data_IF_951068259660
#
_entry.id   IF_951068259660
#
_cell.length_a   1.000
_cell.length_b   1.000
_cell.length_c   1.000
_cell.angle_alpha   90.00
_cell.angle_beta   90.00
_cell.angle_gamma   90.00
#
_symmetry.space_group_name_H-M   'P 1'
#
loop_
_entity.id
_entity.type
_entity.pdbx_description
1 polymer ?
#
# COMPACT_ATOMS: atom_id res chain seq x y z
N UNK A 1 6.02 16.37 -1.62
CA UNK A 1 6.98 17.00 -2.53
C UNK A 1 6.09 17.46 -3.67
N UNK A 2 5.48 17.01 -4.65
CA UNK A 2 4.59 17.08 -5.45
C UNK A 2 3.43 18.21 -5.55
N UNK A 3 3.33 18.06 -4.37
CA UNK A 3 1.72 18.90 -3.87
C UNK A 3 2.20 20.09 -3.64
N UNK A 4 3.13 20.13 -2.76
CA UNK A 4 3.87 21.79 -2.75
C UNK A 4 4.65 22.22 -3.87
N UNK A 5 5.14 21.64 -4.92
CA UNK A 5 5.38 22.30 -5.99
C UNK A 5 4.08 23.10 -6.56
N UNK A 6 3.11 22.49 -6.71
CA UNK A 6 1.66 22.48 -7.53
C UNK A 6 1.32 23.52 -6.51
N UNK A 7 1.02 23.97 -5.29
CA UNK A 7 0.59 24.79 -4.83
C UNK A 7 1.29 26.09 -4.87
N UNK A 8 2.67 26.25 -4.83
CA UNK A 8 3.63 27.21 -5.43
C UNK A 8 3.27 27.74 -6.72
N UNK A 9 3.35 26.71 -7.14
CA UNK A 9 3.02 27.10 -9.46
C UNK A 9 1.59 28.08 -9.11
N UNK A 10 0.42 27.21 -9.07
CA UNK A 10 -0.71 27.70 -8.61
C UNK A 10 -0.87 29.52 -8.33
N UNK A 11 -0.26 29.50 -7.35
CA UNK A 11 -0.08 31.09 -6.87
C UNK A 11 0.94 31.98 -7.35
N UNK A 12 1.77 31.42 -8.18
CA UNK A 12 2.70 31.94 -8.94
C UNK A 12 4.29 32.37 -8.07
N UNK A 13 4.77 32.13 -6.83
CA UNK A 13 5.24 32.04 -5.74
C UNK A 13 6.59 31.09 -6.02
N UNK A 14 7.94 31.39 -6.01
CA UNK A 14 8.81 30.39 -5.37
C UNK A 14 9.47 30.09 -4.52
N UNK A 15 8.76 30.53 -3.28
CA UNK A 15 8.85 29.88 -2.05
C UNK A 15 7.85 29.51 -0.84
N UNK A 16 7.91 28.82 -0.22
CA UNK A 16 6.57 28.76 0.56
C UNK A 16 6.12 29.67 1.73
N UNK A 17 7.63 30.55 1.56
CA UNK A 17 7.21 31.83 2.19
C UNK A 17 6.27 32.76 1.63
N UNK A 18 6.87 33.03 0.37
CA UNK A 18 5.91 33.75 -0.19
C UNK A 18 4.46 33.26 -0.25
N UNK A 19 4.22 31.67 -0.28
CA UNK A 19 3.05 31.51 -0.58
C UNK A 19 2.30 31.39 0.57
N UNK A 20 2.85 31.43 1.93
CA UNK A 20 2.20 31.70 3.31
C UNK A 20 1.24 33.35 3.26
N UNK A 21 2.44 34.59 2.40
CA UNK A 21 1.91 35.45 2.51
C UNK A 21 1.01 36.21 1.86
N UNK A 22 1.15 35.14 0.45
CA UNK A 22 0.29 35.37 -0.51
C UNK A 22 -1.42 34.65 -0.72
N UNK A 23 -0.94 33.79 0.09
CA UNK A 23 -2.35 32.91 0.04
C UNK A 23 -2.84 33.22 2.00
N UNK A 24 -2.76 33.41 2.51
CA UNK A 24 -2.85 33.53 4.21
C UNK A 24 -2.94 32.05 5.00
N UNK A 25 -2.17 31.13 4.16
CA UNK A 25 -2.62 29.71 4.57
C UNK A 25 -0.85 29.28 4.77
N UNK A 26 -1.52 28.76 6.44
CA UNK A 26 -0.07 28.14 6.85
C UNK A 26 0.18 26.80 6.31
N UNK A 27 1.60 26.41 5.79
CA UNK A 27 1.73 25.33 5.40
C UNK A 27 2.99 24.98 6.19
N UNK A 28 2.93 23.66 7.03
CA UNK A 28 4.25 23.22 8.44
C UNK A 28 5.91 23.15 7.52
N UNK A 29 6.76 23.82 8.07
CA UNK A 29 8.15 23.38 7.66
C UNK A 29 7.94 21.99 8.04
N UNK A 30 8.82 20.62 7.34
CA UNK A 30 9.31 19.74 7.68
C UNK A 30 10.57 19.45 7.69
N UNK A 31 11.18 18.57 8.67
CA UNK A 31 12.51 18.46 8.86
C UNK A 31 12.65 17.13 8.92
N UNK A 32 13.59 16.42 7.82
CA UNK A 32 13.84 15.21 7.91
C UNK A 32 15.22 14.96 8.49
N UNK A 33 15.38 14.12 9.39
CA UNK A 33 16.40 13.89 10.04
C UNK A 33 17.20 12.44 10.23
N UNK A 34 18.34 12.45 9.37
CA UNK A 34 19.10 11.23 8.97
C UNK A 34 20.28 11.05 9.84
N UNK A 35 20.05 10.20 11.16
CA UNK A 35 21.25 10.27 11.64
C UNK A 35 22.17 8.96 11.50
N UNK A 36 23.51 9.04 10.61
CA UNK A 36 24.26 8.23 10.28
C UNK A 36 23.89 7.73 8.95
N UNK A 37 24.07 8.31 7.42
CA UNK A 37 24.22 8.00 6.41
C UNK A 37 24.53 7.01 6.02
N UNK A 38 25.64 6.36 7.11
CA UNK A 38 26.52 4.72 6.71
C UNK A 38 25.24 3.72 6.77
N UNK A 39 24.00 4.31 7.37
CA UNK A 39 23.09 2.76 8.26
C UNK A 39 22.47 2.42 7.04
N UNK A 40 21.74 3.14 5.77
CA UNK A 40 21.38 2.97 4.81
C UNK A 40 21.97 2.18 3.60
N UNK A 41 23.78 2.26 3.64
CA UNK A 41 24.39 1.70 2.67
C UNK A 41 23.63 -0.12 2.63
N UNK A 42 24.23 -0.10 1.57
CA UNK A 42 24.02 -1.99 1.55
C UNK A 42 22.05 -2.53 1.72
N UNK A 43 21.59 -1.87 2.30
CA UNK A 43 20.14 -1.69 1.78
C UNK A 43 19.15 -1.81 0.92
N UNK A 44 18.38 -3.02 0.70
CA UNK A 44 17.38 -3.37 -1.05
C UNK A 44 16.74 -1.58 -1.51
N UNK A 45 16.37 -0.95 -0.50
CA UNK A 45 15.98 0.44 -0.79
C UNK A 45 16.77 1.65 -0.79
N UNK A 46 18.54 1.29 -1.04
CA UNK A 46 19.35 2.57 -0.56
C UNK A 46 19.38 3.36 -2.20
N UNK A 47 19.22 2.52 -3.26
CA UNK A 47 18.84 3.55 -4.60
C UNK A 47 17.98 4.53 -4.54
N UNK A 48 16.96 3.93 -4.32
CA UNK A 48 15.79 4.65 -4.78
C UNK A 48 15.75 5.89 -3.74
N UNK A 49 16.39 5.55 -2.23
CA UNK A 49 15.91 6.43 -1.11
C UNK A 49 17.21 7.25 -1.74
N UNK A 50 17.98 7.07 -2.21
CA UNK A 50 19.53 8.05 -2.05
C UNK A 50 18.85 9.03 -3.44
N UNK A 51 18.05 8.73 -4.49
CA UNK A 51 17.44 9.25 -5.91
C UNK A 51 16.57 10.53 -4.59
N UNK A 52 15.54 10.29 -4.19
CA UNK A 52 14.87 10.97 -3.15
C UNK A 52 15.27 11.57 -2.00
N UNK A 53 16.44 11.71 -1.38
CA UNK A 53 17.31 12.43 -0.61
C UNK A 53 18.30 13.53 -1.39
N UNK A 54 18.36 13.04 -2.07
CA UNK A 54 19.13 14.30 -4.14
C UNK A 54 17.98 15.14 -4.29
N UNK A 55 16.92 14.47 -4.30
CA UNK A 55 15.76 15.14 -4.79
C UNK A 55 15.58 16.51 -3.71
N UNK A 56 15.47 15.71 -2.65
CA UNK A 56 14.77 16.81 -2.02
C UNK A 56 15.69 17.38 -1.11
N UNK A 57 17.17 17.10 -1.24
CA UNK A 57 18.49 18.20 -0.83
C UNK A 57 18.37 19.61 -2.16
N UNK A 58 17.91 19.29 -3.18
CA UNK A 58 18.16 20.37 -4.48
C UNK A 58 16.74 21.26 -4.04
N UNK A 59 15.41 20.49 -4.05
CA UNK A 59 14.49 21.09 -4.47
C UNK A 59 13.42 21.00 -2.65
N UNK A 60 14.22 20.76 -1.72
CA UNK A 60 13.06 20.61 -0.63
C UNK A 60 13.42 22.02 -0.13
N UNK A 61 14.21 22.90 0.00
CA UNK A 61 14.55 24.20 0.66
C UNK A 61 13.11 25.13 0.23
N UNK A 62 12.79 25.45 -0.72
CA UNK A 62 12.11 25.95 -1.54
C UNK A 62 10.30 26.19 -0.99
N UNK A 63 10.31 24.62 -0.72
CA UNK A 63 8.80 24.10 -0.09
C UNK A 63 9.06 23.42 1.17
N UNK A 64 9.44 24.03 1.74
CA UNK A 64 9.76 24.30 3.12
C UNK A 64 10.20 22.71 4.21
N UNK A 65 10.71 21.58 3.14
CA UNK A 65 11.29 21.04 3.36
C UNK A 65 12.59 20.61 3.89
N UNK A 66 13.28 20.87 4.54
CA UNK A 66 14.39 20.34 5.28
C UNK A 66 15.31 18.82 5.59
N UNK A 67 16.52 19.16 4.93
CA UNK A 67 17.22 17.84 5.67
C UNK A 67 18.45 18.04 6.23
N UNK A 68 18.83 17.47 7.59
CA UNK A 68 19.55 17.32 8.32
C UNK A 68 20.42 15.75 8.52
N UNK A 69 21.86 15.87 8.12
CA UNK A 69 22.58 14.59 8.35
C UNK A 69 23.64 14.27 8.50
N UNK A 70 23.37 13.47 9.75
CA UNK A 70 25.20 12.94 10.20
C UNK A 70 25.07 11.81 9.28
N UNK A 71 27.05 11.92 9.35
CA UNK A 71 27.36 11.03 8.53
C UNK A 71 29.36 11.11 9.15
N UNK A 72 29.82 9.67 9.56
CA UNK A 72 31.15 9.55 9.90
C UNK A 72 31.62 10.20 9.17
N UNK A 73 32.14 9.78 7.86
CA UNK A 73 32.84 10.98 6.58
C UNK A 73 32.63 11.38 5.76
N UNK A 74 32.61 12.77 5.03
CA UNK A 74 31.85 13.30 4.06
C UNK A 74 32.30 12.53 2.36
N UNK A 75 33.66 12.12 2.62
CA UNK A 75 33.49 10.81 1.77
C UNK A 75 32.67 9.57 1.32
N UNK A 76 32.36 9.13 2.31
CA UNK A 76 30.83 8.36 2.38
C UNK A 76 29.83 8.58 1.71
N UNK A 77 30.01 10.27 1.87
CA UNK A 77 28.16 10.86 0.86
C UNK A 77 29.01 11.28 -0.38
N UNK A 78 28.11 11.24 -1.99
CA UNK A 78 28.25 11.12 -3.10
C UNK A 78 28.08 12.51 -3.18
N UNK A 79 28.61 12.87 -3.81
CA UNK A 79 29.12 14.43 -3.87
C UNK A 79 27.86 15.21 -4.90
N UNK A 80 27.00 14.73 -5.42
CA UNK A 80 25.67 15.81 -5.99
C UNK A 80 24.67 15.39 -4.98
N UNK A 81 25.23 14.69 -3.62
CA UNK A 81 24.39 15.15 -2.52
C UNK A 81 24.40 16.32 -1.20
N UNK A 82 25.82 16.12 -0.79
CA UNK A 82 26.35 17.30 0.13
C UNK A 82 26.73 18.48 -0.77
N UNK A 83 26.77 18.54 -2.42
CA UNK A 83 26.87 19.77 -2.82
C UNK A 83 25.90 20.67 -2.73
N UNK A 84 24.52 20.25 -2.08
CA UNK A 84 23.51 20.87 -1.90
C UNK A 84 23.33 21.28 -0.63
N UNK A 85 24.13 21.00 0.31
CA UNK A 85 24.07 21.43 2.08
C UNK A 85 25.04 22.69 2.03
N UNK A 86 24.14 23.56 2.20
CA UNK A 86 24.57 24.81 2.41
C UNK A 86 25.32 24.95 3.84
N UNK A 87 24.88 24.89 5.06
CA UNK A 87 25.57 24.45 5.91
C UNK A 87 26.15 23.14 6.35
N UNK A 88 27.52 22.98 6.28
CA UNK A 88 28.26 22.12 7.00
C UNK A 88 28.88 22.26 8.08
N UNK A 89 29.49 21.26 8.99
CA UNK A 89 30.19 21.86 9.83
C UNK A 89 30.84 20.24 9.98
N UNK A 90 32.14 20.56 11.16
CA UNK A 90 32.53 19.03 11.31
C UNK A 90 33.15 19.39 12.69
N UNK A 91 32.55 17.95 13.18
CA UNK A 91 32.90 17.90 14.81
C UNK A 91 34.58 17.47 14.96
N UNK A 92 35.43 16.77 15.63
CA UNK A 92 37.04 16.31 15.32
C UNK A 92 36.57 15.25 14.52
N UNK A 93 37.41 15.02 13.87
CA UNK A 93 37.90 13.86 12.79
C UNK A 93 39.55 12.96 13.52
N UNK A 94 39.51 11.96 13.04
CA UNK A 94 40.53 11.22 12.68
C UNK A 94 41.69 12.16 11.73
N UNK A 95 41.04 12.44 10.78
CA UNK A 95 41.93 12.56 9.19
C UNK A 95 41.49 14.08 9.58
N UNK A 96 42.58 15.23 9.45
CA UNK A 96 42.43 16.38 9.03
C UNK A 96 42.30 16.70 7.39
N UNK A 97 41.84 15.77 6.73
CA UNK A 97 41.86 15.79 5.47
C UNK A 97 40.36 16.17 5.08
N UNK A 98 39.46 15.27 5.87
CA UNK A 98 38.30 15.47 5.71
C UNK A 98 37.97 16.47 6.56
N UNK A 99 38.27 17.13 7.42
CA UNK A 99 37.84 18.11 8.37
C UNK A 99 37.93 19.22 7.05
N UNK A 100 39.29 19.47 6.31
CA UNK A 100 39.42 20.15 5.09
C UNK A 100 38.37 20.30 3.90
N UNK A 101 38.05 18.92 4.11
CA UNK A 101 37.09 19.16 2.28
C UNK A 101 35.48 19.58 2.89
N UNK A 102 35.65 19.86 4.51
CA UNK A 102 34.25 20.23 4.82
C UNK A 102 34.18 21.96 4.74
N UNK A 103 35.26 22.08 5.97
CA UNK A 103 35.29 23.24 6.27
C UNK A 103 36.13 24.39 5.02
N UNK A 104 36.98 23.81 4.07
CA UNK A 104 37.90 24.28 3.04
C UNK A 104 39.20 24.65 4.01
N UNK A 105 40.53 24.99 3.72
CA UNK A 105 41.55 25.11 3.77
C UNK A 105 41.74 25.83 5.35
N UNK A 106 42.24 25.53 6.51
CA UNK A 106 42.46 26.20 6.98
C UNK A 106 43.46 25.60 8.39
N UNK A 107 44.04 26.31 8.76
CA UNK A 107 44.76 25.67 9.88
C UNK A 107 44.47 25.50 11.25
N UNK A 108 43.13 25.78 11.46
CA UNK A 108 42.10 25.08 12.47
C UNK A 108 41.96 23.33 12.61
N UNK A 109 41.70 22.84 11.40
CA UNK A 109 41.65 21.30 11.13
C UNK A 109 42.85 20.78 12.36
N UNK A 110 44.32 21.72 11.69
CA UNK A 110 44.87 20.86 12.98
C UNK A 110 45.34 20.93 14.20
N UNK A 111 44.12 21.81 14.66
CA UNK A 111 44.65 22.90 16.07
C UNK A 111 42.95 22.15 16.68
N UNK A 112 42.49 21.62 16.33
CA UNK A 112 41.38 21.61 16.86
C UNK A 112 41.20 20.74 18.16
N UNK A 113 40.96 20.72 19.34
CA UNK A 113 40.66 20.04 20.78
C UNK A 113 39.49 19.03 20.60
N UNK A 114 40.23 17.48 21.05
CA UNK A 114 39.42 16.65 20.66
C UNK A 114 38.37 16.74 22.53
N UNK A 115 37.38 17.74 21.78
CA UNK A 115 36.16 18.18 23.37
C UNK A 115 34.87 17.88 22.57
N UNK A 116 33.43 16.74 23.36
CA UNK A 116 32.55 16.39 22.96
C UNK A 116 31.99 18.22 22.65
N UNK A 117 31.01 17.71 21.50
CA UNK A 117 30.61 19.46 20.91
C UNK A 117 31.68 20.32 20.00
N UNK A 118 32.68 20.34 20.38
CA UNK A 118 33.38 20.79 20.24
C UNK A 118 33.20 20.91 18.33
N UNK A 119 33.04 21.67 17.84
CA UNK A 119 32.83 21.88 15.67
C UNK A 119 33.77 23.14 15.21
N UNK A 120 34.16 22.55 13.97
CA UNK A 120 34.41 23.81 12.88
C UNK A 120 33.40 24.39 11.81
N UNK A 121 32.69 25.23 11.90
CA UNK A 121 32.01 25.57 10.65
C UNK A 121 32.59 26.65 9.55
N UNK A 122 32.47 26.26 8.94
CA UNK A 122 32.45 27.66 7.71
C UNK A 122 31.30 28.54 7.93
N UNK A 123 31.45 30.14 8.11
CA UNK A 123 30.81 31.12 7.93
C UNK A 123 30.90 31.74 6.85
N UNK A 124 31.48 32.99 6.78
CA UNK A 124 32.37 33.49 5.80
C UNK A 124 33.72 33.26 6.13
N UNK A 125 34.25 33.08 7.55
CA UNK A 125 35.61 32.52 8.32
C UNK A 125 35.08 31.25 8.42
N UNK A 126 36.35 29.93 8.70
CA UNK A 126 35.73 29.10 9.67
C UNK A 126 36.25 29.58 11.35
N UNK A 127 35.23 28.90 11.55
CA UNK A 127 35.02 29.54 13.32
C UNK A 127 34.97 28.17 13.88
N UNK A 128 35.59 28.47 15.09
CA UNK A 128 35.71 27.02 16.13
C UNK A 128 34.50 27.62 17.36
N UNK A 129 33.13 26.52 16.95
CA UNK A 129 32.43 26.84 17.99
C UNK A 129 32.38 25.65 19.23
N UNK A 130 31.36 25.97 19.82
CA UNK A 130 30.94 24.91 20.65
C UNK A 130 29.48 24.74 21.03
N UNK A 131 28.90 23.48 20.62
CA UNK A 131 27.63 23.29 20.62
C UNK A 131 27.12 23.00 21.62
N UNK A 132 25.95 24.06 22.20
CA UNK A 132 24.55 23.71 23.60
C UNK A 132 24.08 22.14 23.31
N UNK A 133 23.75 22.18 25.04
CA UNK A 133 23.19 20.91 25.17
C UNK A 133 22.02 21.24 25.06
N UNK A 134 21.08 19.93 24.80
CA UNK A 134 19.85 20.41 24.32
C UNK A 134 18.89 21.00 25.81
N UNK A 135 19.52 20.51 26.79
CA UNK A 135 18.86 20.96 28.29
C UNK A 135 20.05 20.91 29.10
N UNK A 136 19.96 22.20 30.41
CA UNK A 136 21.05 21.79 30.88
C UNK A 136 20.98 21.04 32.30
N UNK A 137 22.49 20.61 32.54
CA UNK A 137 22.88 19.67 33.39
C UNK A 137 24.45 19.32 33.67
N UNK A 138 24.48 18.73 34.81
CA UNK A 138 25.92 18.97 35.21
C UNK A 138 26.68 17.57 35.03
N UNK A 139 25.69 16.66 34.49
CA UNK A 139 26.04 15.58 33.78
C UNK A 139 25.37 14.75 33.23
N UNK A 140 25.66 13.35 32.21
CA UNK A 140 24.46 12.68 31.22
C UNK A 140 23.87 12.42 31.85
N UNK A 141 23.35 11.52 33.04
CA UNK A 141 22.23 11.48 33.71
C UNK A 141 21.30 12.40 33.90
N UNK A 142 21.39 14.31 34.67
CA UNK A 142 20.78 15.02 34.30
C UNK A 142 20.56 15.43 33.49
N UNK A 143 21.46 15.47 31.99
CA UNK A 143 20.67 16.03 31.28
C UNK A 143 19.62 15.49 30.77
N UNK A 144 19.81 13.77 30.27
CA UNK A 144 18.33 13.11 30.45
C UNK A 144 17.86 12.83 30.89
N UNK A 145 17.46 12.95 31.98
CA UNK A 145 16.32 13.17 33.16
C UNK A 145 15.83 14.46 32.31
N UNK A 146 16.48 16.44 32.58
CA UNK A 146 16.29 17.39 32.46
C UNK A 146 15.21 17.23 30.87
N UNK A 147 15.72 16.51 29.94
CA UNK A 147 15.53 16.64 28.89
C UNK A 147 14.21 15.94 28.44
N UNK A 148 13.86 14.72 28.88
CA UNK A 148 12.40 14.14 29.46
C UNK A 148 11.21 14.71 30.00
N UNK A 149 11.72 15.63 30.90
CA UNK A 149 10.81 16.04 31.42
C UNK A 149 10.50 18.10 30.38
N UNK A 150 11.41 18.33 29.66
CA UNK A 150 11.24 19.32 29.11
C UNK A 150 10.15 18.99 27.71
N UNK A 151 10.46 17.49 27.10
CA UNK A 151 9.74 16.92 26.33
C UNK A 151 8.20 16.49 26.67
N UNK A 152 8.32 16.28 27.81
CA UNK A 152 6.71 16.40 29.01
C UNK A 152 6.04 17.31 28.44
N UNK A 153 6.88 18.42 28.98
CA UNK A 153 6.17 20.24 28.99
C UNK A 153 5.81 20.55 27.73
N UNK A 154 6.85 20.19 26.63
CA UNK A 154 6.18 20.61 25.42
C UNK A 154 4.72 19.38 24.75
N UNK A 155 4.86 18.65 25.13
CA UNK A 155 3.79 17.63 24.84
C UNK A 155 2.59 18.04 25.71
N UNK A 156 2.72 18.89 26.84
CA UNK A 156 1.61 19.01 27.77
C UNK A 156 1.04 20.60 27.22
N UNK A 157 2.09 21.70 26.79
CA UNK A 157 2.20 22.66 26.51
C UNK A 157 0.83 22.60 25.14
N UNK A 158 1.30 21.79 23.90
CA UNK A 158 0.79 21.81 22.89
C UNK A 158 -0.78 21.09 22.46
N UNK A 159 -1.55 21.74 22.67
CA UNK A 159 -3.16 21.58 22.71
C UNK A 159 -3.78 21.22 20.88
N UNK A 160 -2.70 22.03 20.11
CA UNK A 160 -3.29 21.91 18.49
C UNK A 160 -3.24 20.45 18.03
N UNK A 161 -3.48 20.15 16.27
CA UNK A 161 -3.43 18.70 16.00
C UNK A 161 -1.62 18.49 15.73
N UNK A 162 -1.08 17.34 16.06
CA UNK A 162 -0.12 16.94 16.00
C UNK A 162 0.01 16.28 14.92
N UNK A 163 1.18 16.15 13.65
CA UNK A 163 1.32 15.50 12.75
C UNK A 163 0.76 14.48 12.51
N UNK A 164 0.52 13.95 11.65
CA UNK A 164 -0.05 12.52 11.55
C UNK A 164 1.35 11.65 11.35
N UNK A 165 1.20 10.22 12.17
CA UNK A 165 2.28 9.24 12.08
C UNK A 165 2.54 9.01 10.17
N UNK A 166 3.17 8.94 10.04
CA UNK A 166 3.52 7.60 8.90
C UNK A 166 2.90 6.81 8.71
N UNK A 167 1.76 6.43 8.05
CA UNK A 167 0.90 5.25 8.09
C UNK A 167 1.49 3.91 8.07
N UNK A 168 1.98 2.99 8.46
CA UNK A 168 2.19 2.22 8.32
C UNK A 168 1.48 0.43 8.16
N UNK A 169 1.80 -0.74 7.02
CA UNK A 169 0.95 -1.31 7.45
C UNK A 169 1.56 -2.34 8.73
N UNK A 170 0.61 -2.88 9.19
CA UNK A 170 0.32 -3.86 10.41
C UNK A 170 1.48 -5.18 9.93
N UNK A 171 2.36 -5.60 10.69
CA UNK A 171 2.93 -6.52 10.91
C UNK A 171 1.95 -7.83 10.56
N UNK A 172 0.92 -7.75 11.18
CA UNK A 172 -0.18 -8.85 10.76
C UNK A 172 -0.94 -8.04 11.12
N UNK A 173 -2.10 -8.40 9.96
CA UNK A 173 -3.42 -7.89 9.52
C UNK A 173 -4.96 -8.43 9.97
N UNK A 174 -5.04 -8.03 11.36
CA UNK A 174 -6.20 -9.18 11.91
C UNK A 174 -7.60 -8.40 11.24
N UNK A 175 -8.69 -9.20 10.83
CA UNK A 175 -10.30 -8.87 10.13
C UNK A 175 -10.44 -7.94 12.01
N UNK A 176 -10.36 -7.77 12.85
CA UNK A 176 -10.44 -6.72 13.95
C UNK A 176 -10.10 -5.97 13.92
N UNK A 177 -8.82 -5.72 13.52
CA UNK A 177 -7.84 -4.36 13.31
C UNK A 177 -8.01 -3.73 11.89
N UNK A 178 -8.46 -4.51 11.22
CA UNK A 178 -8.83 -3.82 9.43
C UNK A 178 -10.29 -3.21 9.61
N UNK A 179 -11.36 -3.44 10.72
CA UNK A 179 -12.51 -2.89 10.98
C UNK A 179 -12.82 -1.68 11.94
N UNK A 180 -11.86 -1.92 12.68
CA UNK A 180 -11.95 -0.79 13.19
C UNK A 180 -10.61 0.36 13.13
N UNK A 181 -9.98 0.37 12.74
CA UNK A 181 -8.95 1.42 12.10
C UNK A 181 -9.28 2.15 10.59
N UNK A 182 -10.00 1.87 10.00
CA UNK A 182 -10.12 1.66 8.39
C UNK A 182 -11.52 2.41 7.56
N UNK A 183 -12.24 2.57 9.00
CA UNK A 183 -13.50 3.23 8.32
C UNK A 183 -14.45 2.36 7.15
N UNK A 184 -14.53 1.05 7.20
CA UNK A 184 -15.03 0.04 6.01
C UNK A 184 -16.28 0.22 5.76
N UNK A 185 -17.33 0.66 6.83
CA UNK A 185 -18.52 0.82 6.45
C UNK A 185 -18.99 2.12 5.06
N UNK A 186 -17.91 3.00 4.83
CA UNK A 186 -18.27 3.64 3.44
C UNK A 186 -17.71 2.92 2.49
N UNK A 187 -16.54 1.62 1.99
CA UNK A 187 -16.58 1.18 0.99
C UNK A 187 -17.99 0.37 0.88
N UNK A 188 -18.63 -0.48 1.81
CA UNK A 188 -19.79 -1.06 1.53
C UNK A 188 -21.20 0.13 1.22
N UNK A 189 -20.61 1.27 1.64
CA UNK A 189 -22.04 1.95 0.89
C UNK A 189 -21.85 2.25 -0.44
N UNK A 190 -19.98 2.42 -0.33
CA UNK A 190 -20.26 2.37 -2.43
C UNK A 190 -19.94 1.09 -3.55
N UNK A 191 -20.23 -0.01 -2.64
CA UNK A 191 -20.76 -1.33 -2.97
C UNK A 191 -19.12 -1.70 -3.51
N UNK A 192 -17.92 -1.53 -2.19
CA UNK A 192 -16.72 -2.00 -2.60
C UNK A 192 -16.79 -3.15 -1.12
N UNK A 193 -16.41 -4.57 -2.05
CA UNK A 193 -16.13 -5.30 -0.79
C UNK A 193 -14.54 -5.17 -0.32
N UNK A 194 -14.24 -5.20 1.14
CA UNK A 194 -12.89 -4.66 1.16
C UNK A 194 -12.08 -6.07 1.62
N UNK A 195 -10.67 -6.07 0.71
CA UNK A 195 -10.10 -7.09 1.36
C UNK A 195 -9.05 -7.05 2.07
N UNK A 196 -8.42 -5.65 2.14
CA UNK A 196 -6.94 -5.59 2.58
C UNK A 196 -6.69 -3.92 2.45
N UNK A 197 -5.51 -4.12 2.80
CA UNK A 197 -4.70 -2.27 2.81
C UNK A 197 -3.34 -2.62 1.79
N UNK A 198 -3.65 -1.43 0.70
CA UNK A 198 -2.62 -1.27 -0.26
C UNK A 198 -1.08 -0.95 0.39
N UNK A 199 -0.38 -1.61 0.14
CA UNK A 199 0.92 -1.83 0.46
C UNK A 199 1.79 -0.22 0.67
N UNK A 200 1.75 0.69 -0.29
CA UNK A 200 2.32 2.07 -0.64
C UNK A 200 1.46 3.01 0.42
N UNK A 201 0.15 3.47 0.38
CA UNK A 201 -0.56 4.43 0.75
C UNK A 201 -1.27 3.54 1.91
N UNK A 202 -1.28 2.50 2.52
CA UNK A 202 -1.80 2.05 4.03
C UNK A 202 -3.59 2.60 3.93
N UNK A 203 -4.08 2.63 2.68
CA UNK A 203 -5.22 2.95 2.02
C UNK A 203 -6.37 1.36 2.25
N UNK A 204 -7.61 1.00 2.85
CA UNK A 204 -8.22 0.14 2.69
C UNK A 204 -8.92 0.01 1.27
N UNK A 205 -8.35 -1.04 0.52
CA UNK A 205 -8.79 -1.41 -0.64
C UNK A 205 -9.63 -2.82 -0.82
N UNK A 206 -9.97 -2.99 -1.99
CA UNK A 206 -10.85 -4.44 -2.09
C UNK A 206 -11.40 -4.68 -3.54
N UNK A 207 -12.37 -5.12 -3.65
CA UNK A 207 -13.43 -5.43 -5.38
C UNK A 207 -14.38 -4.59 -5.16
N UNK A 208 -14.22 -3.95 -5.71
CA UNK A 208 -15.44 -2.95 -6.56
C UNK A 208 -16.46 -3.74 -7.79
N UNK A 209 -17.26 -3.89 -6.74
CA UNK A 209 -18.56 -4.55 -8.01
C UNK A 209 -18.88 -4.17 -8.71
N UNK A 210 -19.38 -2.49 -9.04
CA UNK A 210 -19.73 -1.56 -10.01
C UNK A 210 -18.57 -1.45 -10.83
N UNK A 211 -17.79 -1.84 -10.97
CA UNK A 211 -16.45 -2.08 -11.74
C UNK A 211 -16.36 -3.39 -12.38
N UNK A 212 -17.43 -4.45 -11.83
CA UNK A 212 -17.31 -5.69 -12.76
C UNK A 212 -17.02 -7.11 -11.83
N UNK A 213 -17.02 -8.13 -12.76
CA UNK A 213 -16.71 -9.43 -11.78
C UNK A 213 -15.45 -9.30 -11.21
N UNK A 214 -15.10 -10.04 -10.45
CA UNK A 214 -13.59 -10.51 -9.77
C UNK A 214 -13.29 -12.21 -10.02
N UNK A 215 -12.10 -12.19 -9.77
CA UNK A 215 -11.45 -13.78 -9.30
C UNK A 215 -10.55 -13.76 -8.52
N UNK A 216 -10.44 -14.75 -7.85
CA UNK A 216 -9.48 -15.10 -6.70
C UNK A 216 -8.37 -16.30 -7.29
N UNK A 217 -7.37 -16.07 -7.47
CA UNK A 217 -6.07 -16.97 -7.52
C UNK A 217 -5.63 -17.06 -6.65
N UNK A 218 -5.96 -18.24 -6.37
CA UNK A 218 -5.45 -19.06 -5.08
C UNK A 218 -4.36 -19.30 -5.24
N UNK A 219 -2.89 -19.46 -3.53
CA UNK A 219 -1.98 -20.28 -4.24
C UNK A 219 -2.49 -22.04 -3.45
N UNK A 220 -1.57 -22.40 -2.63
CA UNK A 220 -1.65 -24.03 -1.98
C UNK A 220 -2.36 -24.41 -1.31
N UNK A 221 -2.72 -23.16 -0.43
CA UNK A 221 -4.13 -23.38 0.81
C UNK A 221 -5.40 -23.07 0.51
N UNK A 222 -5.91 -24.40 0.79
CA UNK A 222 -7.41 -24.51 0.61
C UNK A 222 -7.96 -23.71 1.68
N UNK A 223 -7.50 -23.21 3.06
CA UNK A 223 -7.84 -22.44 4.37
C UNK A 223 -8.46 -20.88 3.49
N UNK A 224 -7.68 -20.70 2.33
CA UNK A 224 -7.53 -19.26 2.34
C UNK A 224 -8.83 -19.36 0.77
N UNK A 225 -9.00 -19.91 0.12
CA UNK A 225 -10.49 -20.31 -0.52
C UNK A 225 -11.42 -20.03 0.62
N UNK A 226 -11.73 -20.54 1.17
CA UNK A 226 -12.61 -21.03 2.23
C UNK A 226 -13.01 -19.57 3.13
N UNK A 227 -11.48 -18.57 3.01
CA UNK A 227 -11.54 -17.61 4.04
C UNK A 227 -12.35 -16.46 3.45
N UNK A 228 -11.83 -16.62 2.09
CA UNK A 228 -12.59 -15.65 1.17
C UNK A 228 -13.53 -15.63 0.85
N UNK A 229 -14.07 -17.00 0.91
CA UNK A 229 -15.62 -17.10 0.40
C UNK A 229 -16.96 -16.63 1.26
N UNK A 230 -16.54 -17.12 2.44
CA UNK A 230 -16.91 -16.83 4.12
C UNK A 230 -16.97 -14.95 3.74
N UNK A 231 -15.88 -14.48 3.73
CA UNK A 231 -15.95 -12.93 3.72
C UNK A 231 -16.54 -12.72 2.79
N UNK A 232 -16.76 -12.93 1.54
CA UNK A 232 -17.57 -12.39 0.06
C UNK A 232 -19.07 -12.70 0.76
N UNK A 233 -19.88 -13.57 1.27
CA UNK A 233 -20.71 -13.93 1.92
C UNK A 233 -20.94 -12.75 2.85
N UNK A 234 -20.46 -12.73 3.85
CA UNK A 234 -20.77 -11.63 5.18
C UNK A 234 -20.98 -10.84 4.35
N UNK A 235 -19.91 -9.77 3.95
CA UNK A 235 -19.66 -8.38 3.05
C UNK A 235 -20.95 -7.74 1.98
N UNK A 236 -21.54 -9.27 1.13
CA UNK A 236 -22.46 -9.25 0.22
C UNK A 236 -23.98 -9.19 1.37
N UNK A 237 -23.84 -10.01 2.38
CA UNK A 237 -24.87 -9.50 3.14
C UNK A 237 -25.21 -8.24 3.56
N UNK A 238 -23.65 -8.17 4.41
CA UNK A 238 -24.28 -6.52 5.16
C UNK A 238 -24.59 -5.45 4.11
N UNK A 239 -23.86 -5.43 2.39
CA UNK A 239 -24.81 -4.57 1.67
C UNK A 239 -25.99 -5.15 1.16
N UNK A 240 -27.17 -5.85 1.60
CA UNK A 240 -28.40 -6.25 1.40
C UNK A 240 -28.54 -6.81 0.09
N UNK A 241 -27.25 -8.00 -0.78
CA UNK A 241 -27.00 -8.60 -1.41
C UNK A 241 -27.86 -9.66 -1.07
N UNK A 242 -28.42 -10.39 -2.33
CA UNK A 242 -28.50 -12.28 -1.94
C UNK A 242 -27.20 -12.54 -2.83
N UNK A 243 -26.75 -14.38 -1.94
CA UNK A 243 -25.91 -14.98 -1.99
C UNK A 243 -26.07 -15.80 -2.87
N UNK A 244 -25.32 -16.25 -4.18
CA UNK A 244 -25.87 -17.81 -4.67
C UNK A 244 -24.61 -18.27 -4.59
N UNK A 245 -23.97 -19.46 -3.97
CA UNK A 245 -22.81 -20.12 -3.81
C UNK A 245 -22.94 -21.38 -4.41
N UNK A 246 -21.97 -21.28 -5.81
CA UNK A 246 -22.13 -22.17 -6.35
C UNK A 246 -20.74 -23.32 -6.35
N UNK A 247 -20.52 -24.88 -5.94
CA UNK A 247 -19.61 -25.94 -5.87
C UNK A 247 -19.38 -26.59 -6.30
N UNK A 248 -18.11 -27.57 -6.67
CA UNK A 248 -18.42 -29.12 -6.41
C UNK A 248 -18.79 -29.50 -5.61
N UNK A 249 -19.16 -30.76 -6.05
CA UNK A 249 -19.87 -32.05 -5.04
C UNK A 249 -18.98 -32.46 -4.01
N UNK A 250 -17.56 -32.00 -3.99
CA UNK A 250 -16.75 -32.58 -3.22
C UNK A 250 -16.17 -31.38 -2.93
N UNK A 251 -16.35 -30.59 -1.69
CA UNK A 251 -15.91 -29.01 -1.58
C UNK A 251 -15.45 -29.28 0.16
N UNK A 252 -15.05 -28.24 0.81
CA UNK A 252 -14.97 -27.51 2.20
C UNK A 252 -15.23 -27.04 3.01
N UNK A 253 -16.72 -26.43 1.98
CA UNK A 253 -17.32 -25.34 2.48
C UNK A 253 -18.02 -25.96 3.66
N UNK A 254 -18.32 -24.76 4.90
CA UNK A 254 -19.20 -25.37 6.05
C UNK A 254 -20.36 -25.19 5.42
N UNK A 255 -21.33 -25.94 6.78
CA UNK A 255 -23.16 -25.29 5.95
C UNK A 255 -23.41 -24.25 6.24
N UNK A 256 -24.17 -23.36 5.06
CA UNK A 256 -24.47 -22.58 4.84
C UNK A 256 -25.76 -21.77 5.80
N UNK A 257 -25.93 -21.14 6.22
CA UNK A 257 -27.51 -20.66 6.75
C UNK A 257 -28.32 -20.30 5.28
N UNK A 258 -29.40 -20.61 5.65
CA UNK A 258 -30.28 -20.76 4.71
C UNK A 258 -30.81 -19.55 3.68
N UNK A 259 -30.52 -18.03 3.98
CA UNK A 259 -30.15 -16.97 3.46
C UNK A 259 -29.29 -16.96 2.36
N UNK A 260 -28.66 -18.13 2.18
CA UNK A 260 -27.49 -18.19 0.82
C UNK A 260 -28.25 -19.38 -0.18
N UNK A 261 -28.32 -19.30 -0.97
CA UNK A 261 -28.59 -20.46 -2.16
C UNK A 261 -27.53 -21.14 -2.52
N UNK A 262 -27.46 -22.51 -2.02
CA UNK A 262 -26.31 -23.35 -2.37
C UNK A 262 -26.97 -24.29 -3.57
N UNK A 263 -25.77 -24.39 -4.36
CA UNK A 263 -25.94 -26.04 -5.48
C UNK A 263 -24.41 -26.28 -5.73
N UNK A 264 -24.25 -27.80 -5.53
CA UNK A 264 -23.18 -28.78 -5.00
C UNK A 264 -23.17 -29.90 -5.58
N UNK A 265 -24.57 -30.49 -6.05
CA UNK A 265 -24.37 -31.99 -6.95
C UNK A 265 -24.65 -31.43 -8.76
N UNK A 266 -24.32 -31.55 -9.64
CA UNK A 266 -24.40 -31.48 -10.54
C UNK A 266 -26.13 -31.34 -11.13
N UNK A 267 -27.18 -31.70 -10.26
CA UNK A 267 -28.20 -31.70 -11.06
C UNK A 267 -28.44 -30.20 -10.57
N UNK A 268 -28.18 -29.86 -9.08
CA UNK A 268 -28.57 -28.78 -8.51
C UNK A 268 -28.06 -27.53 -9.36
N UNK A 269 -26.83 -27.58 -10.07
CA UNK A 269 -25.86 -27.03 -10.43
C UNK A 269 -26.75 -26.41 -11.58
N UNK A 270 -26.54 -27.13 -12.51
CA UNK A 270 -27.30 -26.66 -13.88
C UNK A 270 -28.77 -26.42 -13.68
N UNK A 271 -29.48 -26.61 -12.91
CA UNK A 271 -30.81 -26.20 -12.75
C UNK A 271 -30.94 -24.57 -12.34
N UNK A 272 -29.47 -24.15 -11.04
CA UNK A 272 -29.57 -22.87 -10.67
C UNK A 272 -28.95 -22.04 -12.08
N UNK A 273 -27.66 -22.97 -12.33
CA UNK A 273 -27.39 -21.96 -13.80
C UNK A 273 -28.33 -21.36 -14.86
N UNK A 274 -29.37 -22.35 -14.78
CA UNK A 274 -30.38 -22.26 -15.72
C UNK A 274 -31.48 -20.89 -15.16
N UNK A 275 -31.76 -20.82 -13.92
CA UNK A 275 -32.26 -20.04 -13.50
C UNK A 275 -32.30 -18.86 -12.90
N UNK A 276 -30.77 -18.18 -13.11
CA UNK A 276 -30.16 -17.27 -12.72
C UNK A 276 -29.94 -16.69 -14.43
N UNK A 277 -29.92 -17.33 -15.53
CA UNK A 277 -29.75 -17.07 -17.29
C UNK A 277 -31.43 -17.04 -17.35
N UNK A 278 -32.10 -17.33 -16.77
CA UNK A 278 -33.43 -16.85 -16.95
C UNK A 278 -34.13 -15.32 -16.33
N UNK A 279 -33.17 -15.66 -15.51
CA UNK A 279 -33.75 -14.03 -14.19
C UNK A 279 -32.90 -13.08 -15.45
N UNK A 280 -32.00 -13.35 -15.55
CA UNK A 280 -31.16 -12.08 -16.34
C UNK A 280 -31.70 -12.00 -18.16
N UNK A 281 -32.66 -12.79 -18.13
CA UNK A 281 -33.42 -12.58 -19.36
C UNK A 281 -34.94 -11.16 -18.98
N UNK A 282 -35.45 -11.56 -17.96
CA UNK A 282 -36.53 -11.61 -17.52
C UNK A 282 -35.88 -9.69 -16.57
N UNK A 283 -34.45 -9.49 -16.78
CA UNK A 283 -33.90 -8.05 -15.63
C UNK A 283 -33.68 -7.28 -17.14
N UNK A 284 -32.80 -7.82 -18.10
CA UNK A 284 -32.74 -7.50 -19.29
C UNK A 284 -34.23 -7.06 -20.44
N UNK A 285 -35.15 -7.83 -20.28
CA UNK A 285 -36.88 -6.99 -20.96
C UNK A 285 -36.86 -5.87 -19.77
N UNK A 286 -37.27 -6.10 -18.71
CA UNK A 286 -37.38 -4.68 -17.96
C UNK A 286 -36.31 -3.83 -17.25
N UNK A 287 -35.31 -3.45 -18.35
CA UNK A 287 -34.06 -2.62 -18.29
C UNK A 287 -33.48 -2.46 -16.41
N UNK A 288 -33.57 -3.54 -15.54
CA UNK A 288 -33.32 -3.57 -14.71
C UNK A 288 -31.47 -3.54 -14.42
N UNK A 289 -31.06 -2.67 -13.65
CA UNK A 289 -29.53 -2.90 -13.52
C UNK A 289 -28.98 -2.85 -12.16
N UNK A 290 -29.56 -2.16 -11.18
CA UNK A 290 -29.24 -2.21 -10.15
C UNK A 290 -28.63 -4.07 -9.75
N UNK A 291 -27.61 -3.47 -9.05
CA UNK A 291 -26.67 -5.20 -7.68
C UNK A 291 -27.40 -5.54 -7.14
N UNK A 292 -28.33 -6.66 -7.42
CA UNK A 292 -28.68 -7.62 -6.33
C UNK A 292 -28.42 -8.53 -5.81
N UNK A 293 -27.41 -9.30 -6.68
CA UNK A 293 -26.88 -10.75 -6.17
C UNK A 293 -25.35 -10.99 -6.57
N UNK A 294 -24.72 -11.38 -5.72
CA UNK A 294 -23.35 -12.17 -5.52
C UNK A 294 -23.18 -13.73 -6.41
N UNK A 295 -22.72 -13.75 -7.03
CA UNK A 295 -22.89 -15.11 -7.73
C UNK A 295 -21.40 -15.92 -7.34
N UNK A 296 -21.33 -16.36 -6.39
CA UNK A 296 -19.94 -17.41 -6.23
C UNK A 296 -18.99 -18.33 -6.90
N UNK A 297 -18.67 -18.66 -7.28
CA UNK A 297 -18.16 -20.16 -7.87
C UNK A 297 -16.77 -20.35 -7.32
N UNK A 298 -17.42 -21.33 -6.40
CA UNK A 298 -16.12 -22.02 -5.63
C UNK A 298 -15.36 -23.12 -6.32
N UNK A 299 -14.22 -22.80 -6.58
CA UNK A 299 -13.10 -24.25 -7.03
C UNK A 299 -13.26 -24.19 -8.30
N UNK A 300 -13.02 -23.20 -9.38
CA UNK A 300 -14.07 -23.22 -10.75
C UNK A 300 -13.48 -24.20 -11.52
N UNK A 301 -11.87 -24.23 -11.38
CA UNK A 301 -11.27 -25.68 -11.94
C UNK A 301 -12.48 -26.93 -11.85
N UNK A 302 -12.70 -27.54 -10.86
CA UNK A 302 -13.10 -28.40 -10.80
C UNK A 302 -14.07 -28.38 -11.09
N UNK A 303 -14.94 -27.29 -10.62
CA UNK A 303 -16.59 -27.05 -10.56
C UNK A 303 -16.79 -26.78 -12.39
N UNK A 304 -16.02 -27.03 -13.03
CA UNK A 304 -16.52 -26.55 -14.66
C UNK A 304 -16.24 -28.12 -15.42
N UNK A 305 -15.62 -28.62 -14.90
CA UNK A 305 -15.87 -30.23 -15.45
C UNK A 305 -17.13 -31.48 -14.94
N UNK A 306 -17.87 -30.77 -14.11
CA UNK A 306 -19.28 -31.38 -14.09
C UNK A 306 -19.94 -30.87 -14.69
N UNK A 307 -20.30 -29.60 -15.31
CA UNK A 307 -21.38 -29.82 -16.60
C UNK A 307 -21.28 -29.48 -17.68
N UNK A 308 -22.49 -29.89 -17.85
CA UNK A 308 -22.58 -30.24 -19.56
C UNK A 308 -21.93 -28.78 -20.58
N UNK A 309 -21.68 -28.83 -21.72
CA UNK A 309 -21.61 -28.20 -22.91
C UNK A 309 -22.56 -27.16 -22.70
N UNK A 310 -23.63 -27.53 -22.51
CA UNK A 310 -24.88 -26.48 -22.73
C UNK A 310 -24.71 -25.68 -21.66
N UNK A 311 -24.80 -26.27 -20.69
CA UNK A 311 -24.96 -25.36 -19.41
C UNK A 311 -23.13 -24.62 -18.95
N UNK A 312 -22.17 -24.72 -19.46
CA UNK A 312 -21.06 -24.18 -19.43
C UNK A 312 -20.96 -22.67 -20.88
N UNK A 313 -22.10 -23.08 -21.83
CA UNK A 313 -22.42 -21.99 -22.33
C UNK A 313 -23.36 -20.77 -21.46
N UNK A 314 -24.39 -21.36 -20.85
CA UNK A 314 -25.60 -20.62 -19.88
C UNK A 314 -24.55 -20.00 -19.00
N UNK A 315 -23.07 -20.55 -18.18
CA UNK A 315 -22.77 -19.77 -17.44
C UNK A 315 -21.58 -19.10 -18.00
N UNK A 316 -20.73 -19.37 -19.39
CA UNK A 316 -20.23 -17.86 -19.82
C UNK A 316 -20.99 -16.59 -20.06
N UNK A 317 -21.98 -17.06 -20.52
CA UNK A 317 -23.51 -16.00 -20.44
C UNK A 317 -23.42 -15.10 -19.31
N UNK A 318 -23.53 -15.71 -18.09
CA UNK A 318 -23.79 -15.17 -16.68
C UNK A 318 -22.35 -14.72 -16.34
N UNK A 319 -21.54 -14.87 -16.45
CA UNK A 319 -19.88 -14.33 -16.03
C UNK A 319 -19.89 -13.04 -17.29
N UNK A 320 -20.30 -13.07 -18.41
CA UNK A 320 -20.14 -11.99 -19.49
C UNK A 320 -21.63 -10.69 -18.92
N UNK A 321 -22.76 -11.09 -18.91
CA UNK A 321 -23.90 -10.49 -19.31
C UNK A 321 -24.76 -10.13 -17.28
N UNK A 322 -24.03 -10.97 -16.46
CA UNK A 322 -24.78 -11.00 -14.78
C UNK A 322 -23.71 -9.59 -14.40
N UNK A 323 -22.70 -8.90 -14.56
CA UNK A 323 -22.65 -8.27 -14.03
C UNK A 323 -23.72 -6.51 -14.49
N UNK A 324 -23.18 -6.57 -15.82
CA UNK A 324 -24.69 -5.11 -15.64
C UNK A 324 -25.69 -5.78 -15.54
N UNK A 325 -26.47 -6.79 -16.08
CA UNK A 325 -27.79 -6.73 -14.93
C UNK A 325 -27.97 -7.12 -13.57
N UNK A 326 -27.05 -6.73 -12.59
CA UNK A 326 -27.04 -6.73 -10.94
C UNK A 326 -26.37 -8.32 -10.97
N UNK A 327 -25.93 -9.27 -11.45
CA UNK A 327 -25.60 -10.72 -10.78
C UNK A 327 -24.17 -10.43 -11.05
N UNK A 328 -23.87 -10.07 -10.06
CA UNK A 328 -21.93 -9.84 -9.67
C UNK A 328 -21.30 -11.14 -9.40
N UNK A 329 -20.75 -11.91 -10.86
CA UNK A 329 -19.95 -13.11 -10.41
C UNK A 329 -18.61 -12.58 -9.65
N UNK A 330 -18.01 -13.90 -8.92
CA UNK A 330 -16.98 -13.85 -8.33
C UNK A 330 -16.57 -15.53 -8.38
N UNK A 331 -15.60 -15.13 -9.17
CA UNK A 331 -14.77 -16.70 -9.15
C UNK A 331 -13.33 -17.35 -8.44
N UNK A 332 -13.71 -18.52 -7.62
CA UNK A 332 -12.61 -18.54 -6.39
C UNK A 332 -12.05 -19.69 -7.34
N UNK A 333 -10.33 -19.89 -7.33
CA UNK A 333 -9.86 -20.92 -8.63
C UNK A 333 -8.19 -20.52 -8.32
N UNK A 334 -7.33 -21.94 -8.83
CA UNK A 334 -6.21 -21.87 -8.58
C UNK A 334 -5.63 -21.54 -10.02
N UNK A 335 -4.57 -21.64 -9.97
CA UNK A 335 -3.47 -21.37 -11.50
C UNK A 335 -3.95 -22.55 -12.22
N UNK A 336 -4.51 -23.75 -12.28
CA UNK A 336 -4.90 -24.75 -13.05
C UNK A 336 -5.81 -24.50 -13.71
N UNK A 337 -6.92 -23.28 -14.04
CA UNK A 337 -7.88 -23.30 -14.61
C UNK A 337 -7.01 -22.93 -15.98
N UNK A 338 -6.08 -23.01 -16.04
CA UNK A 338 -5.12 -22.47 -17.46
C UNK A 338 -5.33 -23.70 -18.20
N UNK A 339 -5.42 -24.63 -17.83
CA UNK A 339 -5.88 -25.99 -18.88
C UNK A 339 -7.28 -26.27 -18.90
N UNK A 340 -7.98 -24.76 -19.17
CA UNK A 340 -9.44 -25.61 -19.16
C UNK A 340 -9.40 -24.59 -20.99
N UNK A 341 -10.37 -25.20 -21.78
CA UNK A 341 -10.10 -24.57 -23.10
C UNK A 341 -11.89 -24.01 -23.10
N UNK A 342 -13.21 -24.07 -22.77
CA UNK A 342 -14.04 -23.67 -22.51
C UNK A 342 -14.35 -22.72 -22.53
N UNK A 343 -15.66 -21.94 -23.08
CA UNK A 343 -16.36 -20.41 -23.02
C UNK A 343 -15.94 -19.86 -22.10
N UNK A 344 -16.77 -20.58 -20.45
CA UNK A 344 -16.42 -19.68 -19.13
C UNK A 344 -15.02 -19.47 -19.04
N UNK A 345 -14.15 -20.48 -18.73
CA UNK A 345 -13.32 -19.92 -18.75
C UNK A 345 -12.56 -19.10 -19.47
N UNK A 346 -12.92 -19.22 -20.59
CA UNK A 346 -12.12 -18.04 -21.44
C UNK A 346 -13.02 -16.71 -20.90
N UNK A 347 -14.23 -16.57 -20.31
CA UNK A 347 -14.86 -15.11 -19.74
C UNK A 347 -13.99 -14.74 -18.66
N UNK A 348 -13.76 -15.59 -17.72
CA UNK A 348 -13.08 -15.55 -16.39
C UNK A 348 -11.71 -15.10 -16.81
N UNK A 349 -10.95 -15.64 -17.52
CA UNK A 349 -9.39 -15.30 -18.00
C UNK A 349 -9.45 -13.62 -18.74
N UNK A 350 -10.43 -13.27 -18.95
CA UNK A 350 -10.54 -11.79 -19.89
C UNK A 350 -11.64 -10.73 -18.63
N UNK A 351 -11.50 -10.99 -16.92
CA UNK A 351 -11.91 -10.26 -16.44
C UNK A 351 -10.96 -9.08 -15.98
N UNK A 352 -10.84 -8.09 -15.42
CA UNK A 352 -10.12 -6.84 -15.41
C UNK A 352 -9.52 -6.92 -13.69
N UNK A 353 -10.72 -7.26 -12.96
CA UNK A 353 -10.27 -7.20 -11.75
C UNK A 353 -9.90 -8.92 -10.77
N UNK A 354 -9.49 -8.48 -10.04
CA UNK A 354 -8.77 -9.59 -9.29
C UNK A 354 -7.72 -9.99 -8.28
N UNK A 355 -7.88 -10.86 -7.06
CA UNK A 355 -6.77 -10.98 -5.94
C UNK A 355 -5.92 -11.94 -6.32
N UNK A 356 -4.46 -11.94 -6.19
CA UNK A 356 -3.87 -13.49 -6.53
C UNK A 356 -3.01 -13.43 -5.66
N UNK A 357 -2.79 -14.71 -4.71
CA UNK A 357 -2.30 -15.11 -3.39
C UNK A 357 -0.86 -16.13 -3.91
N UNK A 358 -0.57 -15.70 -5.44
CA UNK A 358 0.59 -16.13 -6.14
C UNK A 358 1.57 -15.29 -6.68
N UNK A 359 2.83 -15.51 -7.41
CA UNK A 359 3.62 -14.34 -7.44
C UNK A 359 2.82 -14.29 -9.09
N UNK A 360 2.71 -12.77 -9.67
CA UNK A 360 1.99 -13.07 -10.61
C UNK A 360 2.58 -13.11 -12.34
N UNK A 361 3.91 -13.85 -12.26
CA UNK A 361 4.76 -14.38 -12.70
C UNK A 361 4.02 -16.34 -13.22
N UNK A 362 3.71 -16.44 -11.64
CA UNK A 362 3.71 -17.95 -11.76
C UNK A 362 2.29 -18.10 -11.94
N UNK A 363 1.08 -17.31 -12.55
CA UNK A 363 0.06 -17.29 -13.07
C UNK A 363 -0.29 -16.38 -14.32
N UNK A 364 -1.35 -17.64 -15.39
CA UNK A 364 -1.89 -17.11 -16.00
C UNK A 364 -3.27 -17.04 -16.30
N UNK A 365 -4.06 -16.84 -15.11
CA UNK A 365 -5.39 -17.01 -15.21
C UNK A 365 -5.44 -15.46 -15.34
N UNK A 366 -4.56 -14.18 -14.47
CA UNK A 366 -5.28 -12.67 -14.66
C UNK A 366 -4.27 -12.29 -15.87
N UNK A 367 -4.69 -11.33 -16.60
CA UNK A 367 -3.54 -10.60 -17.49
C UNK A 367 -3.29 -9.36 -16.60
N UNK A 368 -1.56 -9.13 -16.54
CA UNK A 368 -1.79 -8.36 -15.93
C UNK A 368 -0.24 -7.33 -16.51
N UNK A 369 -0.43 -6.10 -16.52
CA UNK A 369 0.09 -5.24 -17.77
C UNK A 369 1.60 -4.96 -17.19
N UNK A 370 1.73 -4.32 -15.44
CA UNK A 370 3.12 -3.82 -15.26
C UNK A 370 3.56 -5.51 -14.35
N UNK A 371 3.94 -6.24 -15.05
CA UNK A 371 4.78 -7.28 -14.28
C UNK A 371 6.18 -6.65 -13.52
N UNK A 372 6.12 -7.74 -12.49
CA UNK A 372 7.33 -7.37 -12.16
C UNK A 372 8.75 -7.91 -12.16
N UNK A 373 10.17 -7.58 -12.39
CA UNK A 373 11.18 -7.65 -12.76
C UNK A 373 11.19 -9.00 -12.68
N UNK A 374 12.29 -9.89 -12.89
CA UNK A 374 12.46 -11.56 -13.07
C UNK A 374 13.07 -11.76 -11.33
N UNK A 375 13.22 -10.77 -10.80
CA UNK A 375 13.20 -11.40 -9.40
C UNK A 375 11.94 -10.79 -8.60
N UNK A 376 10.86 -11.65 -9.07
CA UNK A 376 9.98 -11.14 -7.93
C UNK A 376 9.82 -12.45 -6.66
N UNK A 377 9.90 -11.89 -5.52
CA UNK A 377 10.09 -12.79 -4.28
C UNK A 377 8.76 -13.64 -3.65
N UNK A 378 9.03 -14.61 -3.65
CA UNK A 378 7.94 -15.14 -2.88
C UNK A 378 6.87 -14.42 -1.60
N UNK A 379 5.28 -14.68 -2.32
CA UNK A 379 4.38 -13.83 -1.49
C UNK A 379 4.22 -14.45 -0.06
N UNK A 380 4.39 -13.50 1.45
CA UNK A 380 3.77 -14.37 2.80
C UNK A 380 2.58 -14.60 2.73
N UNK A 381 2.31 -15.10 3.32
CA UNK A 381 0.60 -15.75 3.65
C UNK A 381 -0.59 -14.37 3.61
N UNK A 382 -0.13 -13.08 4.17
CA UNK A 382 -1.33 -12.40 4.00
C UNK A 382 -1.10 -11.56 3.03
N UNK A 383 0.25 -11.53 2.09
CA UNK A 383 0.62 -10.43 0.96
C UNK A 383 0.19 -10.91 -0.33
N UNK A 384 -0.56 -10.25 -1.30
CA UNK A 384 -1.06 -10.52 -2.39
C UNK A 384 -1.25 -9.70 -3.27
N UNK A 385 -1.54 -9.65 -4.27
CA UNK A 385 -1.91 -8.78 -5.64
C UNK A 385 -3.01 -8.56 -5.50
N UNK A 386 -3.50 -7.23 -5.37
CA UNK A 386 -4.82 -6.61 -6.16
C UNK A 386 -4.89 -6.52 -7.82
N UNK A 387 -5.34 -6.66 -8.29
CA UNK A 387 -5.19 -6.45 -9.89
C UNK A 387 -6.63 -5.54 -10.30
N UNK A 388 -6.36 -4.31 -11.13
CA UNK A 388 -7.87 -3.76 -11.19
C UNK A 388 -7.25 -3.44 -12.87
N UNK A 389 -7.95 -2.88 -13.36
CA UNK A 389 -8.14 -2.73 -15.00
C UNK A 389 -6.51 -3.25 -15.68
N UNK A 390 -5.97 -4.49 -15.08
CA UNK A 390 -5.22 -5.31 -15.43
C UNK A 390 -3.19 -4.34 -14.74
N UNK A 391 -3.92 -3.70 -13.66
CA UNK A 391 -2.96 -3.20 -13.43
C UNK A 391 -2.73 -3.87 -11.72
N UNK A 392 -1.82 -4.52 -11.38
CA UNK A 392 -1.70 -5.09 -9.86
C UNK A 392 -0.97 -4.16 -8.92
N UNK A 393 -1.36 -4.31 -7.51
CA UNK A 393 -0.48 -3.65 -6.78
C UNK A 393 -0.43 -4.57 -5.43
N UNK A 394 0.36 -4.29 -4.70
CA UNK A 394 0.74 -5.21 -4.00
C UNK A 394 -0.06 -4.53 -2.43
N UNK A 395 -1.08 -5.65 -1.67
CA UNK A 395 -1.71 -5.13 -0.68
C UNK A 395 -1.55 -6.62 0.17
N UNK A 396 -1.93 -5.77 1.55
CA UNK A 396 -2.08 -7.21 2.55
C UNK A 396 -3.13 -7.29 3.28
N UNK A 397 -3.69 -8.62 3.04
CA UNK A 397 -5.26 -8.85 3.10
C UNK A 397 -5.13 -9.57 4.60
N UNK A 398 -6.79 -9.52 5.23
CA UNK A 398 -6.62 -9.58 6.45
C UNK A 398 -7.19 -11.13 6.56
N UNK A 399 -7.05 -12.14 5.38
CA UNK A 399 -7.47 -13.55 5.21
C UNK A 399 -6.10 -14.41 5.41
N UNK A 400 -6.64 -15.20 6.58
CA UNK A 400 -4.64 -16.03 6.60
C UNK A 400 -4.89 -17.53 5.85
#
# INVERSE_FOLDING_TARGET
>A
LNRRKKLLSDYGVGTLELYRQASGQQEPAIVILLDSYESMKEEAYEAELFKLLVRISREGLSIGVHLLVTAGRQSNLRAQFYANFKHQLSLPQNDFGEVRSIVGSTPLAKMMEDIKGRALMKRDEVDVIQLALPVAGANDAQVLNNLRQEVASLQEAWTGQRPSAIPMVPEELSKEVFYQAYGIQELLQQEVIPMGLDMENVQPVGWQTHQGPFVYVAGEKEEQKLAITEHIIEMSKQMDKKVVLLAPLYNMLPEMDDEVLTAFDKEALEETILSISAKLDERMANRQFDYVATVLFYDFSDFIEELSIDTQKELARILEKGPKLGYMPIVITDVSLTKHYDTATKVVRNFKQGLIATRINDQQVLNVNNRPNTREPVLEVQEHYLVQDNMARKVKVFIE
#
